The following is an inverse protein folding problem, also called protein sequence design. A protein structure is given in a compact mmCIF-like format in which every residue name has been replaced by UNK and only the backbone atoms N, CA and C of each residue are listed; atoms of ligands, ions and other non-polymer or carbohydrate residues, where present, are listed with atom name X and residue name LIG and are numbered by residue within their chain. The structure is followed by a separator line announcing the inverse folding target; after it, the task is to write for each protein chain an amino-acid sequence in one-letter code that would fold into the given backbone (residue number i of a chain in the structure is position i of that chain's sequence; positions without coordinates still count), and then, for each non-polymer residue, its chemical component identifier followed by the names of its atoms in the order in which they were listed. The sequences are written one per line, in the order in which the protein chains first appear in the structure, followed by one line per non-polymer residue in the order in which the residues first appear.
data_IF_495584216006
#
_entry.id   IF_495584216006
#
_cell.length_a   1.000
_cell.length_b   1.000
_cell.length_c   1.000
_cell.angle_alpha   90.00
_cell.angle_beta   90.00
_cell.angle_gamma   90.00
#
_symmetry.space_group_name_H-M   'P 1'
#
loop_
_entity.id
_entity.type
_entity.pdbx_description
1 polymer ?
#
# COMPACT_ATOMS: atom_id res chain seq x y z
N UNK A 1 -1.97 -19.21 -22.63
CA UNK A 1 -1.72 -18.00 -21.54
C UNK A 1 -2.74 -17.47 -21.49
N UNK A 2 -3.78 -17.54 -20.18
CA UNK A 2 -5.20 -17.14 -20.70
C UNK A 2 -5.16 -15.82 -20.14
N UNK A 3 -5.78 -15.23 -21.20
CA UNK A 3 -6.10 -13.65 -20.60
C UNK A 3 -7.12 -13.57 -19.86
N UNK A 4 -6.61 -13.02 -18.34
CA UNK A 4 -7.58 -12.95 -17.77
C UNK A 4 -8.77 -11.26 -18.06
N UNK A 5 -9.75 -11.49 -18.55
CA UNK A 5 -10.58 -10.51 -18.13
C UNK A 5 -10.03 -9.31 -17.28
N UNK A 6 -10.34 -8.36 -17.06
CA UNK A 6 -9.81 -7.50 -16.19
C UNK A 6 -10.84 -6.42 -16.64
N UNK A 7 -12.02 -5.92 -15.25
CA UNK A 7 -12.95 -4.87 -15.51
C UNK A 7 -12.16 -3.87 -15.33
N UNK A 8 -12.47 -2.33 -16.32
CA UNK A 8 -11.36 -1.60 -15.82
C UNK A 8 -12.73 -0.20 -15.69
N UNK A 9 -12.66 0.43 -15.05
CA UNK A 9 -13.58 1.80 -14.88
C UNK A 9 -12.76 2.87 -15.08
N UNK A 10 -12.35 3.90 -15.75
CA UNK A 10 -12.10 5.11 -16.19
C UNK A 10 -12.96 6.11 -16.35
N UNK A 11 -12.62 7.20 -15.89
CA UNK A 11 -13.74 8.48 -16.11
C UNK A 11 -13.18 9.28 -16.61
N UNK A 12 -13.28 10.79 -17.01
CA UNK A 12 -12.87 11.46 -17.78
C UNK A 12 -12.00 12.51 -17.06
N UNK A 13 -11.96 12.43 -15.81
CA UNK A 13 -11.50 13.10 -14.44
C UNK A 13 -10.42 12.27 -14.45
N UNK A 14 -9.69 11.75 -14.71
CA UNK A 14 -8.52 10.51 -15.14
C UNK A 14 -8.45 9.81 -13.99
N UNK A 15 -10.05 9.16 -12.49
CA UNK A 15 -10.30 8.67 -11.67
C UNK A 15 -9.89 7.03 -12.54
N UNK A 16 -9.32 6.46 -12.35
CA UNK A 16 -9.42 4.62 -12.62
C UNK A 16 -8.96 3.96 -11.66
N UNK A 17 -9.95 2.89 -12.13
CA UNK A 17 -10.34 1.34 -10.85
C UNK A 17 -9.77 0.00 -12.02
N UNK A 18 -9.08 -0.63 -11.11
CA UNK A 18 -9.04 -1.85 -12.34
C UNK A 18 -9.21 -2.87 -11.16
N UNK A 19 -9.69 -3.86 -11.63
CA UNK A 19 -9.72 -5.30 -10.92
C UNK A 19 -8.46 -5.94 -10.47
N UNK A 20 -7.59 -5.96 -11.08
CA UNK A 20 -5.84 -5.75 -11.01
C UNK A 20 -5.36 -5.13 -9.79
N UNK A 21 -5.90 -4.32 -9.12
CA UNK A 21 -5.76 -3.73 -7.90
C UNK A 21 -4.04 -3.30 -7.84
N UNK A 22 -3.25 -3.47 -9.08
CA UNK A 22 -1.97 -3.14 -9.20
C UNK A 22 -1.74 -1.69 -8.51
N UNK A 23 -2.37 -0.82 -8.53
CA UNK A 23 -2.12 0.69 -8.02
C UNK A 23 -1.91 0.35 -6.14
N UNK A 24 -3.14 -0.21 -5.97
CA UNK A 24 -3.25 -0.89 -4.53
C UNK A 24 -2.27 -1.52 -3.92
N UNK A 25 -1.55 -2.59 -4.66
CA UNK A 25 -0.50 -3.74 -4.48
C UNK A 25 1.05 -2.98 -4.74
N UNK A 26 1.09 -2.03 -5.18
CA UNK A 26 2.56 -1.47 -5.98
C UNK A 26 2.48 -0.31 -6.08
N UNK A 27 1.83 0.81 -6.38
CA UNK A 27 1.41 1.62 -6.32
C UNK A 27 1.95 2.22 -7.67
N UNK A 28 1.99 1.65 -8.57
CA UNK A 28 2.22 1.95 -10.40
C UNK A 28 0.67 1.41 -10.94
N UNK A 29 0.46 2.26 -12.04
CA UNK A 29 -0.45 2.11 -12.74
C UNK A 29 -0.43 0.40 -13.30
N UNK A 30 -1.40 -0.22 -13.52
CA UNK A 30 -0.95 -1.61 -14.49
C UNK A 30 -1.06 -1.25 -15.72
N UNK A 31 -0.81 -2.25 -16.94
CA UNK A 31 -0.99 -1.97 -17.96
C UNK A 31 -2.97 -1.68 -18.44
N UNK A 32 -3.42 -2.18 -17.53
CA UNK A 32 -5.00 -1.88 -18.04
C UNK A 32 -5.61 -0.51 -17.61
N UNK A 33 -4.95 0.05 -16.65
CA UNK A 33 -5.34 1.40 -16.50
C UNK A 33 -4.15 2.28 -17.31
N UNK A 34 -3.37 2.21 -17.76
CA UNK A 34 -2.57 2.30 -18.99
C UNK A 34 -3.38 2.91 -20.64
N UNK A 35 -3.85 1.31 -20.72
CA UNK A 35 -4.46 1.68 -22.17
C UNK A 35 -6.12 2.13 -21.64
N UNK A 36 -6.78 2.31 -20.21
CA UNK A 36 -7.57 3.39 -20.36
C UNK A 36 -7.81 4.70 -20.40
N UNK A 37 -6.32 4.90 -19.79
CA UNK A 37 -6.44 6.24 -19.70
C UNK A 37 -6.32 6.78 -21.36
N UNK A 38 -5.53 5.94 -22.27
CA UNK A 38 -5.19 6.34 -24.00
C UNK A 38 -6.78 6.24 -24.13
N UNK A 39 -7.74 5.40 -24.08
CA UNK A 39 -8.92 5.65 -24.50
C UNK A 39 -9.82 6.43 -24.72
N UNK A 40 -9.50 6.87 -23.06
CA UNK A 40 -10.47 7.96 -22.67
C UNK A 40 -9.95 9.65 -22.99
N UNK A 41 -8.40 9.57 -23.36
CA UNK A 41 -7.58 10.34 -24.16
C UNK A 41 -7.39 11.26 -23.37
N UNK A 42 -6.48 10.85 -21.88
CA UNK A 42 -5.80 11.28 -20.87
C UNK A 42 -4.21 10.28 -21.26
N UNK A 43 -3.94 12.13 -21.83
CA UNK A 43 -2.44 12.05 -22.28
C UNK A 43 -1.11 11.89 -21.22
N UNK A 44 -1.66 12.62 -20.16
CA UNK A 44 -0.40 12.04 -18.99
C UNK A 44 -0.89 12.13 -17.71
N UNK A 45 -0.47 11.17 -16.85
CA UNK A 45 -0.62 10.48 -15.48
C UNK A 45 -1.30 11.53 -14.55
N UNK A 46 -2.67 11.56 -14.07
CA UNK A 46 -2.98 12.19 -12.88
C UNK A 46 -2.14 12.33 -11.85
N UNK A 47 -2.02 13.26 -11.34
CA UNK A 47 -1.04 13.59 -10.09
C UNK A 47 -1.61 12.23 -8.84
N UNK A 48 -2.91 12.31 -8.82
CA UNK A 48 -2.59 11.13 -7.55
C UNK A 48 -2.12 10.09 -7.86
N UNK A 49 -1.33 9.39 -8.98
CA UNK A 49 -1.32 8.02 -9.42
C UNK A 49 0.66 8.62 -9.15
N UNK A 50 0.95 9.72 -9.02
CA UNK A 50 2.59 9.76 -9.19
C UNK A 50 2.86 10.01 -7.41
N UNK A 51 3.22 8.82 -6.89
CA UNK A 51 3.48 8.20 -5.51
C UNK A 51 4.79 9.65 -5.66
N UNK A 52 5.12 9.66 -4.22
CA UNK A 52 6.89 10.58 -4.21
C UNK A 52 7.93 9.52 -4.45
N UNK A 53 7.56 7.90 -3.98
CA UNK A 53 8.45 7.00 -4.16
C UNK A 53 9.08 6.87 -5.96
N UNK A 54 8.51 7.24 -6.49
CA UNK A 54 9.02 7.18 -8.16
C UNK A 54 9.47 8.51 -8.38
N UNK A 55 9.08 9.51 -7.89
CA UNK A 55 9.67 10.48 -8.60
C UNK A 55 11.19 10.61 -8.13
N UNK A 56 12.03 11.37 -8.72
CA UNK A 56 13.44 11.60 -8.67
C UNK A 56 13.96 12.01 -7.34
N UNK A 57 13.43 12.67 -6.46
CA UNK A 57 13.26 13.37 -5.51
C UNK A 57 14.03 12.43 -3.97
N UNK A 58 13.15 10.97 -4.75
CA UNK A 58 13.46 9.98 -3.41
C UNK A 58 14.87 9.63 -3.78
N UNK A 59 15.66 9.51 -4.13
CA UNK A 59 16.73 9.17 -4.51
C UNK A 59 17.87 9.64 -3.87
N UNK A 60 17.58 11.22 -3.28
CA UNK A 60 18.09 11.71 -2.56
C UNK A 60 17.90 11.39 -0.86
N UNK A 61 17.02 11.14 -0.42
CA UNK A 61 16.74 10.50 0.67
C UNK A 61 16.84 9.48 1.09
N UNK A 62 17.25 8.52 0.28
CA UNK A 62 17.41 7.29 1.15
C UNK A 62 18.99 6.85 1.54
N UNK A 63 19.82 8.41 1.72
CA UNK A 63 20.86 8.28 2.11
C UNK A 63 21.42 8.76 3.39
N UNK A 64 19.78 8.57 4.43
CA UNK A 64 20.36 9.23 5.86
C UNK A 64 19.06 8.32 6.31
N UNK A 65 19.86 8.07 7.75
CA UNK A 65 18.95 7.30 8.81
C UNK A 65 17.84 7.61 9.50
N UNK A 66 16.99 8.54 8.98
CA UNK A 66 15.74 9.80 9.44
C UNK A 66 14.72 9.34 9.07
N UNK A 67 13.88 8.23 9.33
CA UNK A 67 12.31 8.16 9.91
C UNK A 67 12.61 8.67 11.15
N UNK A 68 12.73 10.13 11.02
CA UNK A 68 11.70 10.84 11.95
C UNK A 68 10.91 10.93 12.36
N UNK A 69 10.61 9.50 13.46
CA UNK A 69 9.39 9.52 13.62
C UNK A 69 8.81 11.06 14.87
N UNK A 70 8.80 12.21 14.01
CA UNK A 70 8.46 13.05 14.91
C UNK A 70 7.43 13.49 14.38
N UNK A 71 5.75 13.45 14.44
CA UNK A 71 4.79 14.49 14.63
C UNK A 71 3.33 13.50 15.07
N UNK A 72 2.81 13.85 15.91
CA UNK A 72 1.61 13.44 16.76
C UNK A 72 0.27 13.50 15.59
N UNK A 73 0.92 13.18 14.12
CA UNK A 73 -0.55 13.02 13.19
C UNK A 73 -0.48 11.71 12.95
N UNK A 74 -1.95 10.99 13.16
CA UNK A 74 -2.73 10.10 12.47
C UNK A 74 -1.58 9.67 11.26
N UNK A 75 -1.01 8.45 11.60
CA UNK A 75 -0.10 7.62 10.23
C UNK A 75 -1.16 8.19 9.03
N UNK A 76 -1.57 8.72 7.77
CA UNK A 76 -2.65 8.76 7.22
C UNK A 76 -2.00 7.07 5.81
N UNK A 77 -2.98 6.60 5.99
CA UNK A 77 -3.64 5.23 5.27
C UNK A 77 -1.80 4.87 4.37
N UNK A 78 -1.69 5.67 3.49
CA UNK A 78 -0.54 5.89 2.90
C UNK A 78 1.09 5.92 3.52
N UNK A 79 0.87 6.67 4.22
CA UNK A 79 2.67 6.61 5.64
C UNK A 79 2.37 5.19 6.42
N UNK A 80 1.55 4.61 6.70
CA UNK A 80 1.77 3.34 7.35
C UNK A 80 1.73 2.64 6.24
N UNK A 81 1.30 2.10 5.20
CA UNK A 81 1.28 1.50 3.98
C UNK A 81 2.85 1.46 3.49
N UNK A 82 3.61 2.52 3.35
CA UNK A 82 4.61 3.15 2.37
C UNK A 82 6.16 2.19 3.85
N UNK A 83 5.52 2.37 5.20
CA UNK A 83 6.88 1.99 6.37
C UNK A 83 6.42 0.45 6.20
N UNK A 84 5.02 -0.53 6.07
CA UNK A 84 5.22 -1.85 6.33
C UNK A 84 5.90 -2.14 5.50
N UNK A 85 5.48 -1.98 3.94
CA UNK A 85 6.05 -2.71 3.15
C UNK A 85 8.03 -2.34 2.70
N UNK A 86 7.65 -1.62 3.56
CA UNK A 86 9.45 -1.25 3.25
C UNK A 86 10.54 -2.32 4.15
N UNK A 87 9.97 -2.25 5.62
CA UNK A 87 10.23 -3.27 6.86
C UNK A 87 10.23 -4.91 5.98
N UNK A 88 8.79 -5.39 5.38
CA UNK A 88 8.44 -6.61 5.09
C UNK A 88 9.50 -6.79 3.36
N UNK A 89 9.96 -6.08 3.13
CA UNK A 89 11.19 -5.97 1.98
C UNK A 89 12.33 -6.99 2.47
N UNK A 90 12.69 -5.83 3.69
CA UNK A 90 14.16 -5.68 4.45
C UNK A 90 13.72 -7.48 4.97
N UNK A 91 12.83 -7.36 5.71
CA UNK A 91 12.58 -9.18 5.82
C UNK A 91 12.62 -9.85 4.75
N UNK A 92 11.99 -9.63 4.05
CA UNK A 92 12.36 -10.83 2.89
C UNK A 92 13.71 -11.02 2.35
N UNK A 93 14.33 -10.12 2.19
CA UNK A 93 15.92 -10.20 1.71
C UNK A 93 16.48 -10.95 2.56
N UNK A 94 16.31 -10.47 3.66
CA UNK A 94 17.11 -11.51 4.64
C UNK A 94 16.90 -12.50 4.89
N UNK A 95 15.50 -12.87 4.58
CA UNK A 95 14.73 -14.67 5.06
C UNK A 95 15.63 -15.32 3.48
N UNK A 96 15.34 -14.61 2.43
CA UNK A 96 15.69 -15.57 1.29
C UNK A 96 17.30 -15.82 1.51
N UNK A 97 18.16 -14.80 2.18
CA UNK A 97 19.91 -15.26 2.50
C UNK A 97 20.10 -15.80 3.31
N UNK A 98 19.31 -16.45 4.01
CA UNK A 98 19.33 -17.26 5.55
C UNK A 98 18.39 -18.42 5.87
N UNK A 99 18.05 -19.62 5.75
CA UNK A 99 17.42 -20.96 6.07
C UNK A 99 17.22 -20.20 7.74
N UNK A 100 18.52 -19.60 8.45
CA UNK A 100 18.21 -19.25 9.90
C UNK A 100 17.02 -18.32 10.08
N UNK A 101 17.29 -16.87 9.45
CA UNK A 101 16.63 -15.91 8.88
C UNK A 101 15.17 -16.23 8.63
N UNK A 102 15.31 -17.16 8.02
CA UNK A 102 14.03 -17.64 6.80
C UNK A 102 12.95 -18.59 8.20
N UNK A 103 13.59 -19.24 8.76
CA UNK A 103 13.15 -19.64 9.86
C UNK A 103 12.16 -19.13 11.28
N UNK A 104 13.15 -17.94 11.33
CA UNK A 104 12.52 -17.07 12.75
C UNK A 104 11.51 -15.85 11.84
N UNK A 105 11.35 -15.88 10.68
CA UNK A 105 10.48 -15.12 10.10
C UNK A 105 9.32 -15.58 10.00
N UNK A 106 9.73 -17.00 9.50
CA UNK A 106 8.14 -18.28 9.86
C UNK A 106 7.50 -18.06 11.13
N UNK A 107 7.98 -17.97 11.93
CA UNK A 107 7.65 -18.27 13.42
C UNK A 107 6.93 -16.89 13.69
N UNK A 108 7.65 -16.16 13.62
CA UNK A 108 6.89 -14.52 14.05
C UNK A 108 6.02 -14.06 12.99
N UNK A 109 5.94 -14.26 12.41
CA UNK A 109 5.61 -12.98 11.39
C UNK A 109 3.81 -13.75 11.29
N UNK A 110 3.05 -15.26 11.79
CA UNK A 110 1.72 -15.33 11.89
C UNK A 110 1.38 -14.62 13.52
N UNK A 111 2.50 -14.70 14.31
CA UNK A 111 2.14 -14.31 15.65
C UNK A 111 2.04 -12.79 15.40
N UNK A 112 3.15 -12.11 14.38
CA UNK A 112 2.61 -10.22 14.76
C UNK A 112 1.32 -10.24 13.97
N UNK A 113 1.00 -11.22 12.58
CA UNK A 113 -0.59 -10.68 12.08
C UNK A 113 -1.79 -11.40 12.99
N UNK A 114 -1.40 -12.26 14.54
CA UNK A 114 -2.43 -12.31 14.95
C UNK A 114 -2.67 -11.12 16.04
N UNK A 115 -1.72 -10.30 16.36
CA UNK A 115 -1.40 -9.26 17.47
C UNK A 115 -2.24 -8.14 16.79
N UNK A 116 -1.50 -8.14 15.62
CA UNK A 116 -2.26 -6.88 14.67
C UNK A 116 -3.85 -7.10 14.80
N UNK A 117 -4.41 -8.18 14.27
CA UNK A 117 -5.96 -8.51 13.93
C UNK A 117 -6.95 -8.14 15.49
N UNK A 118 -6.00 -9.13 16.41
CA UNK A 118 -6.40 -8.78 18.11
C UNK A 118 -7.12 -6.94 18.19
N UNK A 119 -6.00 -6.47 18.14
CA UNK A 119 -5.55 -4.64 18.43
C UNK A 119 -6.88 -4.08 17.54
N UNK A 120 -6.64 -4.45 16.12
CA UNK A 120 -7.58 -3.89 14.97
C UNK A 120 -9.25 -4.24 15.27
N UNK A 121 -9.43 -5.72 16.23
CA UNK A 121 -11.12 -6.22 16.54
C UNK A 121 -11.23 -4.77 17.92
N UNK A 122 -10.00 -5.40 18.91
CA UNK A 122 -10.86 -4.46 19.96
C UNK A 122 -10.47 -3.14 19.85
N UNK A 123 -10.55 -2.35 18.61
CA UNK A 123 -10.77 -0.93 18.50
C UNK A 123 -11.74 -0.69 18.05
N UNK A 124 -12.83 -1.91 17.39
CA UNK A 124 -14.43 -1.63 17.18
C UNK A 124 -15.11 -1.76 18.17
N UNK A 125 -14.93 -1.85 19.37
CA UNK A 125 -15.87 -2.92 21.05
C UNK A 125 -15.72 -1.47 21.54
N UNK A 126 -14.93 -0.74 21.27
CA UNK A 126 -15.21 1.05 22.02
C UNK A 126 -15.63 2.13 21.57
N UNK A 127 -16.55 1.87 20.40
CA UNK A 127 -17.55 3.17 20.04
C UNK A 127 -18.56 2.87 20.64
N UNK A 128 -19.03 3.59 21.66
CA UNK A 128 -20.78 3.61 22.00
C UNK A 128 -21.53 3.83 21.18
N UNK A 129 -22.25 3.21 20.94
CA UNK A 129 -23.58 3.22 20.12
C UNK A 129 -24.29 4.60 20.59
N UNK A 130 -24.26 5.29 20.19
CA UNK A 130 -25.28 6.56 20.63
C UNK A 130 -26.60 6.43 19.95
N UNK A 131 -27.32 5.75 21.13
CA UNK A 131 -29.18 5.87 20.49
C UNK A 131 -29.32 7.53 20.29
N UNK A 132 -29.76 7.50 19.34
CA UNK A 132 -30.77 9.07 19.18
C UNK A 132 -32.16 8.51 19.59
N UNK A 133 -32.31 8.62 20.86
CA UNK A 133 -34.25 9.33 20.48
C UNK A 133 -34.73 10.00 19.71
N UNK A 134 -35.19 9.64 19.10
CA UNK A 134 -36.53 10.69 18.27
C UNK A 134 -37.49 10.85 19.43
#
# INVERSE_FOLDING_TARGET
MFEKEFIVTCDKTGVVICGCRCFEFRGCLCRHALVAFQLVGISSIPQRYILKRWTKEMRYRHSLDEYNMDDNNLLDESSCYSYLVHQTVKITEISASSNVAFNVAKEVIPMLLKRMLEVANANIVEQPSEEIRV
#
